data_IF_225943968970
#
_entry.id   IF_225943968970
#
_cell.length_a   1.000
_cell.length_b   1.000
_cell.length_c   1.000
_cell.angle_alpha   90.00
_cell.angle_beta   90.00
_cell.angle_gamma   90.00
#
_symmetry.space_group_name_H-M   'P 1'
#
loop_
_entity.id
_entity.type
_entity.pdbx_description
1 polymer ?
#
# COMPACT_ATOMS: atom_id res chain seq x y z
N UNK A 1 -2.24 11.90 11.39
CA UNK A 1 -1.59 12.02 10.07
C UNK A 1 -1.87 12.41 9.07
N UNK A 2 -1.09 13.74 8.85
CA UNK A 2 -1.59 14.38 7.79
C UNK A 2 -1.44 14.31 6.27
N UNK A 3 -0.59 13.16 6.18
CA UNK A 3 0.26 12.53 4.54
C UNK A 3 0.09 11.06 4.65
N UNK A 4 -0.38 10.40 3.60
CA UNK A 4 -0.54 8.96 3.07
C UNK A 4 0.10 8.44 2.30
N UNK A 5 0.87 7.41 1.84
CA UNK A 5 1.72 6.86 0.72
C UNK A 5 1.72 5.66 0.93
N UNK A 6 1.23 4.97 -0.01
CA UNK A 6 1.55 3.33 -0.42
C UNK A 6 2.63 3.70 -0.83
N UNK A 7 3.62 3.01 -0.40
CA UNK A 7 4.70 2.77 -0.76
C UNK A 7 5.00 1.07 -1.73
N UNK A 8 4.92 0.77 -3.00
CA UNK A 8 4.73 -0.07 -3.87
C UNK A 8 6.90 -0.57 -4.05
N UNK A 9 7.12 -2.00 -3.22
CA UNK A 9 8.89 -2.14 -3.95
C UNK A 9 8.13 -3.00 -4.46
N UNK A 10 9.67 -3.46 -5.86
CA UNK A 10 10.16 -4.39 -6.42
C UNK A 10 10.76 -4.86 -5.99
N UNK A 11 10.43 -6.42 -4.67
CA UNK A 11 10.85 -7.01 -3.85
C UNK A 11 11.19 -8.42 -4.61
N UNK A 12 11.90 -8.83 -4.52
CA UNK A 12 12.44 -10.35 -5.39
C UNK A 12 11.69 -11.46 -4.49
N UNK A 13 10.62 -12.19 -4.90
CA UNK A 13 10.06 -13.14 -4.22
C UNK A 13 10.06 -13.94 -3.30
N UNK A 14 11.29 -14.46 -3.12
CA UNK A 14 11.79 -15.49 -2.46
C UNK A 14 12.97 -14.61 -0.85
N UNK A 15 12.59 -13.30 -0.80
CA UNK A 15 13.05 -12.44 0.11
C UNK A 15 11.45 -11.33 0.64
N UNK A 16 10.71 -11.76 0.36
CA UNK A 16 9.17 -11.00 0.69
C UNK A 16 9.13 -11.20 1.83
N UNK A 17 9.14 -12.30 2.60
CA UNK A 17 8.67 -12.26 4.13
C UNK A 17 10.08 -11.45 4.97
N UNK A 18 11.14 -11.66 4.90
CA UNK A 18 12.08 -11.05 5.24
C UNK A 18 11.68 -9.61 5.38
N UNK A 19 11.71 -8.99 3.81
CA UNK A 19 11.74 -7.71 3.85
C UNK A 19 10.28 -7.04 3.89
N UNK A 20 9.21 -7.43 3.97
CA UNK A 20 7.76 -7.36 4.68
C UNK A 20 7.73 -7.14 6.33
N UNK A 21 8.60 -8.79 6.87
CA UNK A 21 8.87 -8.16 8.09
C UNK A 21 9.80 -6.83 8.73
N UNK A 22 11.12 -6.41 7.95
CA UNK A 22 11.58 -5.46 7.89
C UNK A 22 10.81 -4.13 7.96
N UNK A 23 9.86 -4.28 6.97
CA UNK A 23 8.73 -3.00 6.32
C UNK A 23 7.91 -2.58 7.78
N UNK A 24 7.08 -3.73 7.99
CA UNK A 24 6.39 -3.97 9.23
C UNK A 24 6.69 -3.30 10.36
N UNK A 25 8.27 -3.36 10.83
CA UNK A 25 8.72 -2.90 12.16
C UNK A 25 8.38 -1.60 12.60
N UNK A 26 8.50 -0.82 11.39
CA UNK A 26 8.26 0.87 11.61
C UNK A 26 7.09 1.06 12.44
N UNK A 27 7.24 2.07 13.11
CA UNK A 27 5.99 2.76 13.83
C UNK A 27 5.04 3.49 12.54
N UNK A 28 5.20 3.73 11.49
CA UNK A 28 4.45 4.76 10.31
C UNK A 28 3.97 3.23 9.33
N UNK A 29 4.51 2.50 9.25
CA UNK A 29 3.59 1.58 8.73
C UNK A 29 2.33 0.67 9.34
N UNK A 30 1.04 0.77 9.24
CA UNK A 30 0.46 0.25 9.69
C UNK A 30 0.50 -0.96 8.99
N UNK A 31 0.22 -1.25 7.35
CA UNK A 31 0.18 -2.50 6.91
C UNK A 31 1.34 -2.98 6.05
N UNK A 32 1.09 -4.32 5.71
CA UNK A 32 2.14 -4.71 4.71
C UNK A 32 1.39 -5.32 3.79
N UNK A 33 1.36 -5.62 2.42
CA UNK A 33 0.38 -6.34 1.55
C UNK A 33 1.86 -7.17 0.45
N UNK A 34 1.62 -8.62 0.24
CA UNK A 34 2.28 -9.20 -0.86
C UNK A 34 0.86 -9.04 -2.32
N UNK A 35 1.97 -9.21 -3.00
CA UNK A 35 0.79 -9.49 -4.53
C UNK A 35 1.63 -9.89 -5.59
N UNK A 36 1.15 -11.00 -6.88
CA UNK A 36 1.95 -10.81 -7.64
C UNK A 36 2.22 -10.15 -8.82
N UNK A 37 3.58 -9.71 -8.85
CA UNK A 37 3.53 -8.47 -10.23
C UNK A 37 3.08 -8.77 -11.48
N UNK A 38 2.62 -8.25 -12.19
CA UNK A 38 2.22 -7.84 -13.79
C UNK A 38 3.76 -7.19 -14.44
N UNK A 39 3.21 -7.25 -15.69
CA UNK A 39 4.26 -6.14 -16.25
C UNK A 39 4.13 -4.62 -16.44
N UNK A 40 2.66 -4.10 -16.17
CA UNK A 40 2.68 -2.82 -16.03
C UNK A 40 2.69 -2.91 -14.31
N UNK A 41 2.41 -3.54 -13.67
CA UNK A 41 2.60 -3.21 -12.13
C UNK A 41 3.85 -3.92 -11.71
N UNK A 42 5.32 -3.85 -11.65
CA UNK A 42 6.57 -5.05 -11.76
C UNK A 42 6.19 -4.70 -9.80
N UNK A 43 5.69 -4.63 -8.99
CA UNK A 43 5.72 -4.35 -7.24
C UNK A 43 5.28 -5.38 -6.98
N UNK A 44 5.98 -5.90 -6.12
CA UNK A 44 5.45 -7.29 -5.11
C UNK A 44 4.97 -7.30 -3.65
N UNK A 45 5.71 -6.16 -2.88
CA UNK A 45 5.67 -5.85 -1.70
C UNK A 45 5.16 -4.28 -1.48
N UNK A 46 3.87 -3.97 -0.76
CA UNK A 46 2.94 -2.73 -0.44
C UNK A 46 3.10 -2.14 1.13
N UNK A 47 3.21 -1.49 1.52
CA UNK A 47 3.61 -0.72 2.81
C UNK A 47 2.51 0.60 3.11
N UNK A 48 1.68 0.32 3.92
CA UNK A 48 0.87 1.90 3.31
C UNK A 48 1.29 2.60 5.01
N UNK A 49 2.23 3.61 4.52
CA UNK A 49 3.01 4.66 5.71
C UNK A 49 2.11 5.78 5.81
N UNK A 50 2.22 6.44 7.25
CA UNK A 50 1.99 7.55 7.48
C UNK A 50 2.71 8.31 7.99
N UNK A 51 2.27 9.99 7.40
CA UNK A 51 3.29 10.98 7.91
C UNK A 51 2.04 11.81 8.39
N UNK A 52 2.89 12.95 9.25
CA UNK A 52 2.41 14.10 9.48
C UNK A 52 2.22 15.39 8.54
N UNK A 53 3.45 15.18 7.33
CA UNK A 53 3.34 15.82 6.30
C UNK A 53 4.17 14.55 5.15
N UNK A 54 3.76 15.17 3.62
CA UNK A 54 4.12 14.58 2.72
C UNK A 54 6.12 14.17 3.34
N UNK A 55 6.41 15.18 3.29
CA UNK A 55 8.01 14.98 3.37
C UNK A 55 8.47 13.96 4.82
N UNK A 56 7.56 13.70 5.92
CA UNK A 56 7.96 12.83 6.73
C UNK A 56 7.39 11.43 6.35
N UNK A 57 6.38 11.15 5.27
CA UNK A 57 6.29 10.07 4.72
C UNK A 57 7.24 10.16 3.66
N UNK A 58 8.14 10.58 2.94
CA UNK A 58 8.98 10.48 2.19
C UNK A 58 10.30 10.13 2.77
N UNK A 59 10.59 10.69 3.81
CA UNK A 59 11.49 9.95 5.08
C UNK A 59 11.37 8.86 5.55
N UNK A 60 10.05 8.14 5.76
CA UNK A 60 10.05 6.40 6.18
C UNK A 60 10.26 5.76 4.52
N UNK A 61 10.04 6.19 3.53
CA UNK A 61 10.24 5.35 2.61
C UNK A 61 11.63 5.40 1.91
N UNK A 62 12.10 6.61 2.18
CA UNK A 62 13.91 6.58 2.26
C UNK A 62 14.23 5.21 3.30
N UNK A 63 14.18 5.94 4.65
CA UNK A 63 14.43 4.74 5.47
C UNK A 63 14.15 3.28 5.54
N UNK A 64 12.87 2.95 5.16
CA UNK A 64 12.51 1.81 4.14
C UNK A 64 13.08 1.42 3.40
N UNK A 65 13.88 2.05 2.07
CA UNK A 65 15.00 1.57 1.28
C UNK A 65 16.40 1.29 1.69
N UNK A 66 16.63 2.14 2.47
CA UNK A 66 18.25 1.58 3.38
C UNK A 66 18.11 0.77 3.77
N UNK A 67 16.77 0.02 4.84
CA UNK A 67 17.05 -0.84 5.47
C UNK A 67 16.78 -2.29 4.91
N UNK A 68 15.90 -2.29 3.79
CA UNK A 68 15.52 -3.25 2.89
C UNK A 68 16.79 -3.35 1.46
N UNK A 69 16.89 -2.41 1.15
CA UNK A 69 18.08 -2.75 -0.08
C UNK A 69 17.36 -2.46 -1.41
N UNK A 70 16.11 -1.88 -1.21
CA UNK A 70 15.10 -2.55 -2.39
C UNK A 70 15.43 -1.30 -3.63
N UNK A 71 15.84 -0.77 -4.47
CA UNK A 71 16.49 0.29 -5.43
C UNK A 71 15.14 0.87 -5.86
N UNK A 72 14.46 -0.30 -6.31
CA UNK A 72 13.02 0.45 -7.01
C UNK A 72 11.65 -0.12 -6.69
N UNK A 73 11.31 1.59 -6.19
CA UNK A 73 9.68 1.62 -5.30
C UNK A 73 9.56 2.76 -5.42
N UNK A 74 8.15 3.08 -5.51
CA UNK A 74 7.67 4.12 -5.84
C UNK A 74 6.80 4.62 -4.16
N UNK A 75 6.37 6.11 -4.72
CA UNK A 75 5.24 6.66 -3.46
C UNK A 75 3.64 6.85 -4.12
N UNK A 76 2.74 5.93 -3.66
CA UNK A 76 1.45 6.23 -4.27
C UNK A 76 0.38 6.85 -3.12
N UNK A 77 0.20 8.44 -3.47
CA UNK A 77 -0.06 9.38 -2.44
C UNK A 77 -1.83 9.16 -2.85
N UNK A 78 -2.26 9.22 -1.39
CA UNK A 78 -3.56 9.53 -0.98
C UNK A 78 -3.50 10.85 -1.19
N UNK A 79 -4.36 11.61 -2.19
CA UNK A 79 -4.92 12.79 -2.53
C UNK A 79 -6.20 13.04 -2.10
N UNK A 80 -7.20 12.17 -2.40
CA UNK A 80 -8.69 12.44 -2.22
C UNK A 80 -9.46 10.84 -1.73
N UNK A 81 -9.95 11.08 -0.66
CA UNK A 81 -11.14 9.64 -0.65
C UNK A 81 -12.08 9.57 -1.17
N UNK A 82 -12.40 9.24 -2.25
CA UNK A 82 -13.21 9.08 -2.23
C UNK A 82 -14.77 8.16 -2.02
N UNK A 83 -14.26 7.20 -1.35
CA UNK A 83 -14.90 5.99 -0.50
C UNK A 83 -14.00 5.87 0.47
N UNK A 84 -14.55 5.26 1.64
CA UNK A 84 -14.18 4.17 2.61
C UNK A 84 -15.22 3.81 4.06
N UNK A 85 -15.66 2.65 3.24
CA UNK A 85 -17.12 1.91 4.13
C UNK A 85 -16.58 0.50 4.49
N UNK A 86 -17.03 0.29 5.36
CA UNK A 86 -16.92 -1.39 5.17
C UNK A 86 -17.76 -2.25 4.26
N UNK A 87 -17.30 -3.12 3.87
CA UNK A 87 -18.53 -4.15 2.70
C UNK A 87 -19.43 -4.74 3.56
N UNK A 88 -21.20 -4.84 2.86
CA UNK A 88 -21.73 -5.53 4.23
C UNK A 88 -21.84 -6.44 3.31
N UNK A 89 -22.05 -7.86 3.90
CA UNK A 89 -21.97 -9.29 3.24
C UNK A 89 -23.73 -9.43 3.03
N UNK A 90 -24.28 -9.95 2.48
CA UNK A 90 -25.42 -10.87 2.35
C UNK A 90 -26.89 -9.82 2.10
N UNK A 91 -26.20 -8.72 1.43
CA UNK A 91 -27.05 -7.52 1.22
C UNK A 91 -27.19 -7.89 -0.49
N UNK A 92 -28.94 -7.71 -0.78
CA UNK A 92 -29.06 -7.38 -2.07
C UNK A 92 -28.97 -6.42 -3.22
N UNK A 93 -28.12 -5.19 -2.45
CA UNK A 93 -27.34 -4.11 -2.95
C UNK A 93 -26.84 -4.11 -4.33
N UNK A 94 -26.04 -4.99 -4.30
CA UNK A 94 -24.94 -4.98 -5.76
C UNK A 94 -26.39 -5.59 -6.92
N UNK A 95 -26.35 -6.23 -6.42
CA UNK A 95 -27.78 -6.84 -7.69
C UNK A 95 -29.13 -5.72 -7.93
N UNK A 96 -29.54 -5.07 -7.27
CA UNK A 96 -30.82 -4.08 -7.40
C UNK A 96 -29.63 -2.76 -7.75
N UNK A 97 -28.58 -2.60 -7.75
CA UNK A 97 -27.37 -1.13 -8.42
C UNK A 97 -27.45 -1.86 -9.78
N UNK A 98 -27.11 -2.80 -9.96
CA UNK A 98 -26.83 -4.06 -11.25
C UNK A 98 -27.97 -3.47 -12.65
N UNK A 99 -29.01 -4.30 -11.17
CA UNK A 99 -30.35 -3.92 -12.21
C UNK A 99 -30.74 -2.18 -12.75
N UNK A 100 -30.58 -1.52 -11.44
CA UNK A 100 -30.81 -0.15 -12.09
C UNK A 100 -29.41 0.77 -13.08
N UNK A 101 -28.22 0.49 -13.04
CA UNK A 101 -27.06 0.89 -13.57
C UNK A 101 -26.30 0.12 -14.59
N UNK A 102 -26.58 -1.15 -14.61
CA UNK A 102 -26.31 -2.15 -15.93
C UNK A 102 -26.41 -2.09 -17.44
#
# INVERSE_FOLDING_TARGET
>A
FGANAMGVWQCPENQIDEMGSKCAAFDEVSHCYHRPAYDDLPYTLYTMVHGKTPEDALDVLKRIQKVTGIQNYSALWSTKEFKKVRVQYFTDDQAQWEAQNG
#
